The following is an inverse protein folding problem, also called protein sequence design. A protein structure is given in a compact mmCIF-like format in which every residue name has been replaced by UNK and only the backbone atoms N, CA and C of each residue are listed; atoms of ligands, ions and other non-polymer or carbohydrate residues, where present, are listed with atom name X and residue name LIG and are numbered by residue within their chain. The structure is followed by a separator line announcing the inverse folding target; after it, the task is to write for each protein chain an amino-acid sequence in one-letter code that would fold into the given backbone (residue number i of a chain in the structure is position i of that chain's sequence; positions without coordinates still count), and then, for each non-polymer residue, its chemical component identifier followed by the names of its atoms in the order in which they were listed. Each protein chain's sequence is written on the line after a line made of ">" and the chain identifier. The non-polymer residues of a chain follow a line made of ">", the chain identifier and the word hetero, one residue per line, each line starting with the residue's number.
data_IF_460561893036
#
_entry.id   IF_460561893036
#
_cell.length_a   1.000
_cell.length_b   1.000
_cell.length_c   1.000
_cell.angle_alpha   90.00
_cell.angle_beta   90.00
_cell.angle_gamma   90.00
#
_symmetry.space_group_name_H-M   'P 1'
#
loop_
_entity.id
_entity.type
_entity.pdbx_description
1 polymer ?
#
# COMPACT_ATOMS: atom_id res chain seq x y z
N UNK A 1 24.86 -36.74 63.53
CA UNK A 1 24.37 -37.59 62.48
C UNK A 1 24.29 -35.82 62.22
N UNK A 2 24.65 -35.35 61.29
CA UNK A 2 25.09 -34.99 59.74
C UNK A 2 23.93 -34.79 58.65
N UNK A 3 24.18 -33.45 58.16
CA UNK A 3 23.28 -33.35 56.55
C UNK A 3 22.23 -32.14 57.60
N UNK A 4 22.91 -30.41 57.22
CA UNK A 4 23.12 -30.11 56.54
C UNK A 4 22.63 -29.79 54.69
N UNK A 5 21.45 -28.16 54.54
CA UNK A 5 21.40 -27.94 53.46
C UNK A 5 20.82 -28.66 52.17
N UNK A 6 19.03 -28.50 51.63
CA UNK A 6 19.80 -27.73 50.67
C UNK A 6 17.92 -27.42 50.17
N UNK A 7 18.03 -25.92 49.49
CA UNK A 7 17.20 -25.41 48.45
C UNK A 7 15.98 -25.63 48.28
N UNK A 8 14.58 -25.38 47.68
CA UNK A 8 15.25 -23.97 46.75
C UNK A 8 13.76 -22.60 46.78
N UNK A 9 14.61 -21.72 47.05
CA UNK A 9 13.74 -20.55 47.12
C UNK A 9 12.86 -20.76 44.66
N UNK A 10 12.02 -21.56 44.94
CA UNK A 10 11.16 -21.20 43.13
C UNK A 10 11.01 -19.50 43.18
N UNK A 11 12.03 -18.84 42.38
CA UNK A 11 11.89 -17.70 41.39
C UNK A 11 11.23 -18.44 40.25
N UNK A 12 9.71 -18.50 40.14
CA UNK A 12 9.10 -18.10 38.63
C UNK A 12 9.52 -17.06 38.09
N UNK A 13 10.47 -17.47 37.24
CA UNK A 13 11.26 -16.46 36.31
C UNK A 13 9.41 -16.64 35.32
N UNK A 14 9.11 -15.74 35.19
CA UNK A 14 8.17 -15.49 34.09
C UNK A 14 8.98 -14.89 33.14
N UNK A 15 9.15 -15.39 32.08
CA UNK A 15 9.54 -15.30 30.61
C UNK A 15 8.46 -14.87 29.54
N UNK A 16 8.60 -13.49 29.89
CA UNK A 16 7.67 -12.70 28.78
C UNK A 16 8.16 -12.85 27.54
N UNK A 17 7.80 -13.72 26.50
CA UNK A 17 8.22 -13.73 25.34
C UNK A 17 7.24 -12.69 24.53
N UNK A 18 7.65 -11.46 24.40
CA UNK A 18 7.53 -10.71 24.07
C UNK A 18 7.89 -10.64 22.34
N UNK A 19 6.86 -11.59 21.61
CA UNK A 19 7.31 -11.31 20.10
C UNK A 19 6.84 -10.34 19.68
N UNK A 20 8.60 -9.44 19.26
CA UNK A 20 8.13 -8.39 18.60
C UNK A 20 7.59 -8.49 17.29
N UNK A 21 6.31 -7.68 17.38
CA UNK A 21 5.34 -7.65 16.09
C UNK A 21 6.27 -6.43 15.35
N UNK A 22 7.00 -6.96 14.47
CA UNK A 22 7.83 -5.83 13.00
C UNK A 22 6.57 -4.54 12.84
N UNK A 23 6.78 -3.58 13.29
CA UNK A 23 5.69 -2.37 12.91
C UNK A 23 6.50 -2.63 10.91
N UNK A 24 5.00 -2.41 10.53
CA UNK A 24 4.88 -3.00 8.88
C UNK A 24 3.86 -1.90 8.51
N UNK A 25 4.64 -1.12 7.38
CA UNK A 25 3.26 0.14 7.42
C UNK A 25 2.54 -0.58 6.27
N UNK A 26 1.56 0.13 6.27
CA UNK A 26 0.25 -0.37 6.05
C UNK A 26 -0.58 0.74 4.97
N UNK A 27 -0.78 0.22 3.36
CA UNK A 27 -1.11 1.06 2.54
C UNK A 27 -2.62 1.31 1.81
N UNK A 28 -3.37 2.13 2.23
CA UNK A 28 -4.40 1.55 1.01
C UNK A 28 -5.26 2.60 0.32
N UNK A 29 -5.66 2.33 -0.61
CA UNK A 29 -6.53 2.86 -2.13
C UNK A 29 -7.87 3.37 -1.30
N UNK A 30 -7.70 4.98 -1.22
CA UNK A 30 -8.92 5.82 -0.80
C UNK A 30 -9.65 5.87 -2.16
N UNK A 31 -10.58 5.50 -1.80
CA UNK A 31 -12.10 5.57 -2.86
C UNK A 31 -11.99 4.58 -4.00
N UNK A 32 -12.41 5.26 -5.63
CA UNK A 32 -11.62 4.01 -6.36
C UNK A 32 -10.86 4.58 -7.57
N UNK A 33 -9.89 4.13 -8.05
CA UNK A 33 -9.31 4.36 -8.78
C UNK A 33 -10.41 5.53 -10.02
N UNK A 34 -9.65 6.79 -10.87
CA UNK A 34 -10.11 7.47 -11.72
C UNK A 34 -9.69 7.30 -12.85
N UNK A 35 -10.55 7.72 -14.06
CA UNK A 35 -10.07 8.00 -15.00
C UNK A 35 -10.37 9.28 -16.10
N UNK A 36 -9.54 10.05 -16.33
CA UNK A 36 -9.78 11.23 -16.99
C UNK A 36 -10.00 11.59 -18.29
N UNK A 37 -11.15 11.25 -18.57
CA UNK A 37 -11.80 11.39 -20.05
C UNK A 37 -11.58 12.34 -21.12
N UNK A 38 -10.48 12.63 -21.90
CA UNK A 38 -11.51 13.52 -22.92
C UNK A 38 -11.03 13.23 -24.42
N UNK A 39 -12.07 14.53 -25.26
CA UNK A 39 -11.89 14.27 -26.79
C UNK A 39 -10.78 14.78 -27.37
N UNK A 40 -10.95 13.90 -28.63
CA UNK A 40 -9.75 14.22 -29.18
C UNK A 40 -10.09 15.18 -30.43
N UNK A 41 -9.46 15.62 -31.61
CA UNK A 41 -10.14 16.87 -32.29
C UNK A 41 -10.94 15.92 -33.60
N UNK A 42 -10.91 14.85 -33.43
CA UNK A 42 -11.87 13.71 -34.85
C UNK A 42 -13.12 13.60 -33.73
N UNK A 43 -13.31 13.83 -32.24
CA UNK A 43 -14.69 13.50 -31.47
C UNK A 43 -14.54 12.64 -31.10
N UNK A 44 -13.29 11.83 -30.51
CA UNK A 44 -13.23 10.23 -29.96
C UNK A 44 -13.23 10.55 -28.81
N UNK A 45 -13.52 10.09 -27.97
CA UNK A 45 -13.37 9.57 -26.57
C UNK A 45 -12.02 8.88 -26.39
N UNK A 46 -11.39 9.29 -25.14
CA UNK A 46 -10.34 8.53 -25.07
C UNK A 46 -10.00 9.08 -23.22
N UNK A 47 -9.32 7.89 -22.81
CA UNK A 47 -8.58 7.84 -21.65
C UNK A 47 -7.78 9.09 -21.15
N UNK A 48 -7.34 9.51 -20.72
CA UNK A 48 -6.11 10.61 -21.09
C UNK A 48 -5.28 10.67 -19.61
N UNK A 49 -5.72 10.42 -18.41
CA UNK A 49 -5.39 9.80 -17.47
C UNK A 49 -6.13 9.33 -16.38
N UNK A 50 -5.14 8.28 -15.39
CA UNK A 50 -5.27 7.37 -14.76
C UNK A 50 -5.04 8.34 -13.19
N UNK A 51 -5.77 8.35 -12.09
CA UNK A 51 -5.44 8.99 -10.98
C UNK A 51 -5.73 7.92 -9.78
N UNK A 52 -4.93 7.58 -8.75
CA UNK A 52 -5.41 6.72 -7.61
C UNK A 52 -4.82 7.25 -6.44
N UNK A 53 -5.67 7.24 -5.71
CA UNK A 53 -5.31 8.33 -3.85
C UNK A 53 -5.15 7.03 -3.15
N UNK A 54 -4.05 7.38 -2.43
CA UNK A 54 -3.76 6.23 -1.42
C UNK A 54 -3.03 6.92 -0.24
N UNK A 55 -3.66 6.38 0.69
CA UNK A 55 -3.49 6.73 2.55
C UNK A 55 -2.84 5.61 2.97
N UNK A 56 -1.76 6.32 3.88
CA UNK A 56 -1.03 5.26 4.90
C UNK A 56 -1.99 5.12 5.82
N UNK A 57 -2.64 4.27 6.17
CA UNK A 57 -3.24 3.64 7.57
C UNK A 57 -2.78 2.70 8.59
N UNK A 58 -1.17 2.40 8.60
CA UNK A 58 -0.44 2.05 9.16
C UNK A 58 0.47 3.19 9.94
N UNK A 59 0.69 2.55 11.56
CA UNK A 59 1.49 3.87 12.64
C UNK A 59 3.02 4.38 12.28
N UNK A 60 3.37 3.41 11.38
CA UNK A 60 4.59 3.51 10.76
C UNK A 60 5.17 4.22 9.08
N UNK A 61 5.96 5.34 8.60
CA UNK A 61 5.97 5.91 7.44
C UNK A 61 6.34 4.39 6.57
N UNK A 62 5.45 5.02 5.50
CA UNK A 62 5.89 3.95 3.68
C UNK A 62 6.69 4.62 3.34
N UNK A 63 7.92 3.21 2.81
CA UNK A 63 8.86 3.51 2.02
C UNK A 63 8.70 2.47 0.63
N UNK A 64 9.19 3.22 -0.21
CA UNK A 64 9.66 3.01 -1.86
C UNK A 64 7.78 2.32 -2.37
N UNK A 65 7.36 3.98 -2.85
CA UNK A 65 5.88 3.37 -2.95
C UNK A 65 5.55 3.17 -4.24
N UNK A 66 5.58 1.89 -4.49
CA UNK A 66 4.48 1.37 -6.14
C UNK A 66 3.32 1.34 -6.39
N UNK A 67 2.82 2.45 -6.95
CA UNK A 67 1.31 2.35 -7.16
C UNK A 67 1.12 1.56 -8.89
N UNK A 68 0.30 0.46 -9.41
CA UNK A 68 0.07 0.14 -10.22
C UNK A 68 -1.59 0.16 -10.83
N UNK A 69 -1.74 0.79 -11.67
CA UNK A 69 -3.36 0.61 -12.53
C UNK A 69 -3.34 -0.35 -13.23
N UNK A 70 -4.41 -1.25 -13.25
CA UNK A 70 -4.51 -1.93 -14.50
C UNK A 70 -5.62 -1.07 -15.36
N UNK A 71 -5.57 -0.85 -16.56
CA UNK A 71 -7.16 -0.09 -17.34
C UNK A 71 -7.50 -1.23 -17.63
N UNK A 72 -8.75 -1.00 -18.42
CA UNK A 72 -9.69 -1.66 -19.15
C UNK A 72 -9.47 -2.34 -20.01
N UNK A 73 -8.32 -2.24 -20.42
CA UNK A 73 -7.67 -3.43 -21.39
C UNK A 73 -7.60 -4.23 -21.14
N UNK A 74 -6.78 -4.05 -19.91
CA UNK A 74 -6.07 -5.17 -19.28
C UNK A 74 -4.51 -4.84 -18.86
N UNK A 75 -4.25 -3.79 -19.65
CA UNK A 75 -2.75 -2.97 -19.18
C UNK A 75 -2.66 -2.74 -18.17
N UNK A 76 -1.39 -2.66 -18.17
CA UNK A 76 -0.50 -2.23 -16.31
C UNK A 76 0.37 -1.15 -16.35
N UNK A 77 0.11 -0.07 -15.66
CA UNK A 77 0.65 0.85 -15.58
C UNK A 77 0.91 1.31 -14.30
N UNK A 78 2.47 2.05 -14.34
CA UNK A 78 3.31 2.49 -13.04
C UNK A 78 3.05 3.58 -13.15
N UNK A 79 1.86 4.20 -12.29
CA UNK A 79 1.58 5.84 -11.43
C UNK A 79 3.16 6.39 -10.91
N UNK A 80 2.74 7.46 -11.72
CA UNK A 80 3.97 8.80 -10.71
C UNK A 80 3.27 8.97 -9.48
N UNK A 81 4.03 9.50 -8.24
CA UNK A 81 3.62 10.30 -7.31
C UNK A 81 5.01 10.27 -6.15
N UNK A 82 4.73 10.58 -4.76
CA UNK A 82 5.55 10.37 -3.98
C UNK A 82 5.92 8.65 -2.80
N UNK A 83 7.15 9.07 -3.11
CA UNK A 83 7.79 7.35 -3.20
C UNK A 83 7.66 7.21 -1.32
N UNK A 84 6.98 8.38 -0.33
CA UNK A 84 7.10 8.05 1.02
C UNK A 84 5.78 8.47 0.99
N UNK A 85 5.01 8.12 2.51
CA UNK A 85 3.86 8.48 2.68
C UNK A 85 4.11 8.34 4.28
N UNK A 86 4.01 9.70 5.20
CA UNK A 86 4.08 9.69 6.59
C UNK A 86 2.69 8.69 7.18
N UNK A 87 3.26 8.44 8.35
CA UNK A 87 1.62 7.83 8.76
C UNK A 87 0.44 8.88 8.90
N UNK A 88 -0.73 8.03 8.54
CA UNK A 88 -2.17 8.90 8.33
C UNK A 88 -2.16 10.09 7.42
N UNK A 89 -1.10 9.73 6.85
CA UNK A 89 -1.46 11.29 5.17
C UNK A 89 -1.41 10.11 4.25
N UNK A 90 -2.04 11.22 3.30
CA UNK A 90 -2.42 10.38 1.79
C UNK A 90 -1.32 11.54 0.39
N UNK A 91 -1.60 10.73 -0.74
CA UNK A 91 -1.19 11.38 -1.82
C UNK A 91 -1.87 10.80 -3.13
N UNK A 92 -1.70 11.47 -4.04
CA UNK A 92 -2.33 11.74 -5.17
C UNK A 92 -1.28 10.78 -6.27
N UNK A 93 -1.06 9.49 -6.92
CA UNK A 93 -0.65 9.12 -7.79
C UNK A 93 -1.18 9.43 -8.94
N UNK A 94 -0.47 9.16 -10.42
CA UNK A 94 -1.26 9.98 -11.49
C UNK A 94 -0.66 9.49 -12.80
N UNK A 95 -0.96 9.01 -13.74
CA UNK A 95 -0.01 8.68 -15.24
C UNK A 95 -0.90 9.29 -16.31
N UNK A 96 -0.09 10.29 -17.35
CA UNK A 96 -1.01 10.37 -18.88
C UNK A 96 -0.69 8.75 -19.12
N UNK A 97 -1.87 9.11 -19.91
CA UNK A 97 -1.80 8.08 -21.02
C UNK A 97 -2.67 8.30 -22.04
N UNK A 98 -2.97 7.19 -23.00
CA UNK A 98 -3.92 7.82 -24.35
C UNK A 98 -4.38 6.33 -25.00
N UNK A 99 -5.06 6.02 -23.71
CA UNK A 99 -6.14 4.76 -24.40
C UNK A 99 -7.34 5.15 -25.49
N UNK A 100 -8.03 5.14 -26.66
CA UNK A 100 -8.95 5.15 -27.39
C UNK A 100 -9.95 4.40 -27.22
N UNK A 101 -11.25 4.72 -26.81
CA UNK A 101 -12.70 3.35 -26.75
C UNK A 101 -12.08 2.64 -25.87
N UNK A 102 -12.08 3.31 -24.54
CA UNK A 102 -11.93 2.49 -23.32
C UNK A 102 -13.05 1.71 -22.74
N UNK A 103 -12.84 0.14 -22.96
CA UNK A 103 -13.96 -0.56 -22.14
C UNK A 103 -14.69 0.06 -21.19
N UNK A 104 -16.00 -0.41 -21.23
CA UNK A 104 -16.50 0.06 -19.92
C UNK A 104 -16.78 -0.74 -18.51
N UNK A 105 -15.48 -0.83 -18.49
CA UNK A 105 -15.04 -1.84 -17.11
C UNK A 105 -14.38 -1.07 -16.48
N UNK A 106 -13.87 -1.02 -14.59
CA UNK A 106 -13.34 -0.29 -14.23
C UNK A 106 -11.68 -0.27 -13.79
N UNK A 107 -11.05 1.09 -13.61
CA UNK A 107 -9.72 0.92 -13.25
C UNK A 107 -9.33 0.13 -11.95
N UNK A 108 -8.71 -0.95 -11.79
CA UNK A 108 -8.14 -1.86 -10.78
C UNK A 108 -6.57 -1.08 -10.09
N UNK A 109 -6.63 -0.60 -8.76
CA UNK A 109 -5.02 -0.11 -8.47
C UNK A 109 -4.57 -1.20 -7.45
N UNK A 110 -3.65 -1.40 -7.55
CA UNK A 110 -2.21 -2.23 -6.59
C UNK A 110 -1.26 -1.46 -6.50
N UNK A 111 -1.11 -1.47 -4.53
CA UNK A 111 0.65 -0.57 -4.06
C UNK A 111 1.42 -1.42 -3.73
N UNK A 112 1.93 -1.22 -3.44
CA UNK A 112 3.08 -1.97 -3.17
C UNK A 112 4.18 -0.56 -2.32
N UNK A 113 5.07 -1.47 -1.14
CA UNK A 113 6.07 -0.65 -0.79
C UNK A 113 6.93 -1.43 -0.01
N UNK A 114 8.31 -1.17 0.26
CA UNK A 114 9.22 -1.65 0.50
C UNK A 114 9.17 -2.19 2.50
N UNK A 115 8.45 -1.68 3.01
CA UNK A 115 8.60 -1.87 4.28
C UNK A 115 6.71 -1.95 4.70
N UNK A 116 6.54 -2.21 3.70
CA UNK A 116 4.78 -2.59 3.62
C UNK A 116 4.47 -4.46 3.99
N UNK A 117 3.42 -5.07 4.53
CA UNK A 117 3.34 -5.96 4.60
C UNK A 117 2.57 -6.70 3.15
N UNK A 118 3.27 -7.21 2.43
CA UNK A 118 2.28 -8.03 1.34
C UNK A 118 1.57 -8.66 1.77
N UNK A 119 0.32 -8.39 1.55
CA UNK A 119 -1.21 -9.20 1.43
C UNK A 119 -1.67 -10.13 0.37
#
# INVERSE_FOLDING_TARGET
>A
MKYQMLLAALLLVSIVNEACAQEVATLRVIGRPKGVKSISPSGQSYLSSVEVEVMNVGQIPAQMIQVIATLPSGARVLLEGPKNIESNDRSLYTKKIKVHNPPRQDILAEVRCANCRNR
#
